data_IF_517151678675
#
_entry.id   IF_517151678675
#
_cell.length_a   1.000
_cell.length_b   1.000
_cell.length_c   1.000
_cell.angle_alpha   90.00
_cell.angle_beta   90.00
_cell.angle_gamma   90.00
#
_symmetry.space_group_name_H-M   'P 1'
#
loop_
_entity.id
_entity.type
_entity.pdbx_description
1 polymer ?
#
# COMPACT_ATOMS: atom_id res chain seq x y z
N UNK A 1 14.12 -18.51 -6.77
CA UNK A 1 14.11 -17.20 -7.00
C UNK A 1 14.18 -16.25 -6.57
N UNK A 2 14.42 -14.83 -7.25
CA UNK A 2 14.78 -13.38 -6.27
C UNK A 2 13.66 -12.35 -6.18
N UNK A 3 12.98 -12.10 -5.17
CA UNK A 3 12.07 -12.12 -4.65
C UNK A 3 12.42 -10.48 -3.81
N UNK A 4 11.66 -9.06 -4.49
CA UNK A 4 12.01 -8.30 -3.59
C UNK A 4 10.55 -7.86 -3.08
N UNK A 5 10.53 -8.17 -1.52
CA UNK A 5 9.87 -7.77 -0.49
C UNK A 5 9.70 -6.41 -0.29
N UNK A 6 8.86 -5.52 -0.54
CA UNK A 6 8.44 -4.16 -0.20
C UNK A 6 7.37 -3.27 1.05
N UNK A 7 7.52 -3.18 2.21
CA UNK A 7 6.54 -2.68 2.76
C UNK A 7 7.11 -1.79 3.40
N UNK A 8 5.66 -0.94 3.92
CA UNK A 8 6.25 0.53 4.99
C UNK A 8 5.70 -0.51 6.33
N UNK A 9 6.13 -0.23 7.17
CA UNK A 9 6.10 -0.61 8.85
C UNK A 9 5.49 0.81 9.35
N UNK A 10 4.10 0.56 10.07
CA UNK A 10 3.86 1.31 11.25
C UNK A 10 4.68 2.14 12.31
N UNK A 11 3.91 3.04 13.09
CA UNK A 11 4.62 3.45 13.42
C UNK A 11 4.82 2.53 15.01
N UNK A 12 3.35 1.63 15.45
CA UNK A 12 3.08 0.51 16.42
C UNK A 12 3.22 -1.05 15.67
N UNK A 13 3.99 -1.61 15.71
CA UNK A 13 3.76 -2.89 15.14
C UNK A 13 2.47 -3.38 15.63
N UNK A 14 1.96 -3.57 14.52
CA UNK A 14 0.35 -4.49 13.71
C UNK A 14 0.53 -5.54 13.19
N UNK A 15 -0.85 -6.62 13.09
CA UNK A 15 -0.43 -7.78 12.29
C UNK A 15 0.11 -7.56 10.80
N UNK A 16 0.00 -6.89 10.05
CA UNK A 16 0.33 -6.38 8.71
C UNK A 16 2.08 -6.46 8.73
N UNK A 17 2.59 -6.40 10.35
CA UNK A 17 4.00 -6.13 10.16
C UNK A 17 4.27 -7.42 10.50
N UNK A 18 3.64 -8.64 11.51
CA UNK A 18 4.40 -9.66 11.42
C UNK A 18 3.94 -11.19 10.16
N UNK A 19 2.49 -10.39 9.55
CA UNK A 19 2.38 -11.45 8.26
C UNK A 19 3.39 -10.65 7.00
N UNK A 20 4.46 -9.78 7.11
CA UNK A 20 5.55 -9.61 6.09
C UNK A 20 6.95 -10.40 6.70
N UNK A 21 7.04 -10.29 7.85
CA UNK A 21 7.87 -10.74 8.41
C UNK A 21 7.84 -12.53 8.12
N UNK A 22 6.86 -12.81 8.34
CA UNK A 22 6.53 -14.43 8.11
C UNK A 22 6.61 -14.50 6.91
N UNK A 23 6.06 -13.65 5.84
CA UNK A 23 6.16 -13.70 4.21
C UNK A 23 7.73 -14.17 4.05
N UNK A 24 8.65 -13.16 4.19
CA UNK A 24 10.11 -12.94 3.88
C UNK A 24 10.50 -14.02 4.41
N UNK A 25 10.42 -14.60 5.96
CA UNK A 25 10.74 -16.11 6.17
C UNK A 25 10.43 -17.05 5.74
N UNK A 26 9.42 -17.50 5.33
CA UNK A 26 8.85 -18.19 4.61
C UNK A 26 9.75 -18.58 3.16
N UNK A 27 9.42 -17.51 2.26
CA UNK A 27 10.43 -17.48 1.09
C UNK A 27 11.70 -18.05 1.23
N UNK A 28 12.43 -17.29 2.65
CA UNK A 28 13.74 -17.51 2.54
C UNK A 28 13.82 -19.18 2.88
N UNK A 29 12.97 -19.73 3.70
CA UNK A 29 13.19 -21.09 4.24
C UNK A 29 13.12 -21.96 3.46
N UNK A 30 12.16 -21.66 2.13
CA UNK A 30 11.84 -22.14 0.91
C UNK A 30 13.38 -21.93 -0.30
N UNK A 31 14.12 -21.50 -0.11
CA UNK A 31 15.33 -21.20 -1.28
C UNK A 31 15.39 -20.35 -1.67
N UNK A 32 14.58 -19.01 -1.63
CA UNK A 32 14.68 -17.96 -2.57
C UNK A 32 15.40 -16.52 -1.81
N UNK A 33 15.92 -16.04 -2.78
CA UNK A 33 16.38 -14.99 -2.67
C UNK A 33 15.70 -14.06 -2.24
N UNK A 34 15.68 -13.20 -0.97
CA UNK A 34 14.66 -12.31 -0.94
C UNK A 34 15.59 -11.00 -0.57
N UNK A 35 15.13 -9.80 -1.06
CA UNK A 35 15.41 -8.21 -0.70
C UNK A 35 14.77 -7.77 -0.20
N UNK A 36 14.85 -7.31 0.87
CA UNK A 36 13.84 -6.45 1.80
C UNK A 36 13.96 -5.06 1.79
N UNK A 37 12.70 -4.28 1.09
CA UNK A 37 12.78 -2.81 0.77
C UNK A 37 11.48 -2.21 1.46
N UNK A 38 11.95 -1.47 2.88
CA UNK A 38 10.98 -1.29 3.87
C UNK A 38 11.13 0.18 4.37
N UNK A 39 10.26 0.51 4.38
CA UNK A 39 10.30 2.60 4.98
C UNK A 39 9.67 2.37 6.32
N UNK A 40 10.29 3.33 7.11
CA UNK A 40 9.39 3.31 8.39
C UNK A 40 9.04 5.04 8.68
N UNK A 41 7.50 4.65 9.31
CA UNK A 41 6.71 5.90 9.23
C UNK A 41 7.33 6.67 10.61
N UNK A 42 8.23 6.20 11.42
CA UNK A 42 8.75 6.94 11.87
C UNK A 42 9.47 8.59 11.73
N UNK A 43 10.16 8.43 10.17
CA UNK A 43 10.58 9.50 9.64
C UNK A 43 9.29 10.62 9.12
N UNK A 44 8.33 10.08 9.41
CA UNK A 44 7.03 10.80 9.40
C UNK A 44 6.92 11.88 10.39
N UNK A 45 7.52 12.07 11.53
CA UNK A 45 7.74 13.38 12.57
C UNK A 45 8.64 14.51 12.10
N UNK A 46 9.89 14.05 11.20
CA UNK A 46 10.67 15.40 10.49
C UNK A 46 10.02 15.37 9.48
N UNK A 47 9.17 15.16 8.65
CA UNK A 47 8.46 15.71 7.92
C UNK A 47 7.32 16.51 8.18
N UNK A 48 6.77 17.33 6.77
CA UNK A 48 5.84 18.32 6.48
C UNK A 48 4.50 17.04 6.22
N UNK A 49 3.43 17.58 7.11
CA UNK A 49 2.24 16.60 6.82
C UNK A 49 1.23 16.45 5.41
N UNK A 50 2.12 17.69 4.94
CA UNK A 50 1.82 17.87 3.63
C UNK A 50 2.24 16.83 2.51
N UNK A 51 3.95 16.80 2.86
CA UNK A 51 4.30 16.18 1.99
C UNK A 51 4.35 14.67 2.06
N UNK A 52 3.57 13.77 3.10
CA UNK A 52 3.76 13.07 3.42
C UNK A 52 2.29 12.64 2.99
N UNK A 53 1.54 13.64 2.42
CA UNK A 53 0.02 13.72 2.14
C UNK A 53 0.52 13.31 0.58
N UNK A 54 1.11 14.44 -0.05
CA UNK A 54 1.62 14.05 -1.52
C UNK A 54 2.24 12.83 -1.91
N UNK A 55 3.16 11.90 -1.26
CA UNK A 55 3.73 11.17 -1.25
C UNK A 55 3.01 9.87 -1.00
N UNK A 56 1.76 9.87 -0.15
CA UNK A 56 0.83 8.62 0.00
C UNK A 56 -0.14 8.50 -1.59
N UNK A 57 -0.45 9.56 -2.21
CA UNK A 57 -0.66 9.86 -3.29
C UNK A 57 0.01 9.09 -4.55
N UNK A 58 1.60 9.51 -4.64
CA UNK A 58 2.56 9.22 -5.69
C UNK A 58 3.74 9.92 -4.99
N UNK A 59 4.67 8.75 -5.07
CA UNK A 59 5.97 9.03 -4.02
C UNK A 59 7.35 8.84 -5.56
N UNK A 60 7.64 9.76 -5.62
CA UNK A 60 8.57 10.37 -6.77
C UNK A 60 10.09 9.34 -6.51
N UNK A 61 10.23 9.37 -4.65
CA UNK A 61 11.20 9.33 -3.86
C UNK A 61 10.93 7.66 -3.71
N UNK A 62 10.09 6.92 -3.56
CA UNK A 62 10.01 5.46 -3.49
C UNK A 62 9.93 4.78 -5.01
N UNK A 63 9.30 5.66 -6.17
CA UNK A 63 9.56 5.32 -7.63
C UNK A 63 11.50 4.86 -7.72
N UNK A 64 12.32 5.99 -7.43
CA UNK A 64 13.74 6.36 -7.46
C UNK A 64 14.29 5.16 -6.71
N UNK A 65 13.62 4.64 -5.47
CA UNK A 65 14.39 3.72 -4.37
C UNK A 65 14.08 2.11 -5.23
N UNK A 66 13.03 1.92 -5.55
CA UNK A 66 12.67 0.89 -6.66
C UNK A 66 12.90 0.50 -7.71
N UNK A 67 13.58 1.59 -8.13
CA UNK A 67 14.41 1.53 -9.59
C UNK A 67 15.55 1.13 -9.20
N UNK A 68 16.02 1.93 -8.22
CA UNK A 68 17.51 0.94 -8.17
C UNK A 68 17.86 -0.27 -7.30
N UNK A 69 16.95 0.01 -6.59
CA UNK A 69 16.87 -1.89 -5.88
C UNK A 69 15.74 -2.83 -6.87
N UNK A 70 15.33 -2.59 -7.89
CA UNK A 70 15.10 -3.89 -9.30
C UNK A 70 16.20 -3.79 -9.88
N UNK A 71 16.31 -2.44 -10.16
CA UNK A 71 18.23 -2.23 -11.35
C UNK A 71 19.42 -3.17 -10.54
N UNK A 72 19.64 -3.41 -9.35
CA UNK A 72 20.60 -3.77 -8.72
C UNK A 72 19.92 -5.71 -8.34
N UNK A 73 19.17 -5.83 -7.78
CA UNK A 73 19.02 -7.34 -7.28
C UNK A 73 18.45 -8.19 -8.27
N UNK A 74 18.05 -7.73 -9.67
CA UNK A 74 17.26 -8.02 -10.81
C UNK A 74 16.09 -8.84 -10.57
N UNK A 75 15.14 -9.05 -9.43
CA UNK A 75 14.16 -9.67 -9.11
C UNK A 75 13.26 -10.35 -10.24
N UNK A 76 12.85 -11.62 -9.98
CA UNK A 76 11.86 -12.59 -10.53
C UNK A 76 10.49 -11.69 -10.46
N UNK A 77 10.09 -11.28 -8.91
CA UNK A 77 9.57 -10.88 -8.78
C UNK A 77 9.39 -9.45 -7.68
N UNK A 78 8.12 -8.84 -8.03
CA UNK A 78 8.15 -7.55 -6.66
C UNK A 78 7.04 -8.18 -6.14
N UNK A 79 6.85 -8.49 -4.83
CA UNK A 79 5.86 -8.67 -3.97
C UNK A 79 5.87 -7.28 -2.75
N UNK A 80 4.75 -6.68 -2.95
CA UNK A 80 4.03 -5.48 -2.34
C UNK A 80 3.16 -5.89 -0.83
N UNK A 81 3.65 -5.46 -0.04
CA UNK A 81 2.61 -5.72 1.48
C UNK A 81 2.87 -4.37 1.86
N UNK A 82 1.10 -3.80 2.20
CA UNK A 82 1.22 -2.14 3.25
C UNK A 82 2.20 -0.99 2.15
N UNK A 83 1.68 -0.11 1.03
CA UNK A 83 2.14 0.56 0.32
C UNK A 83 2.33 2.22 0.96
N UNK A 84 0.84 2.29 2.46
CA UNK A 84 0.98 3.59 2.51
C UNK A 84 1.49 4.11 3.97
N UNK A 85 2.07 4.87 4.16
CA UNK A 85 2.18 6.50 3.60
C UNK A 85 3.28 6.49 2.00
N UNK A 86 4.31 5.76 2.28
CA UNK A 86 5.12 6.39 1.96
C UNK A 86 5.73 5.58 0.61
N UNK A 87 5.32 4.35 0.41
CA UNK A 87 5.46 4.00 -1.00
C UNK A 87 4.86 4.26 -2.84
N UNK A 88 3.69 4.14 -2.10
CA UNK A 88 2.67 4.38 -3.06
C UNK A 88 2.13 3.38 -4.65
N UNK A 89 1.06 3.57 -4.87
CA UNK A 89 1.19 2.78 -6.03
C UNK A 89 2.46 3.31 -7.40
N UNK A 90 3.34 4.31 -7.34
CA UNK A 90 4.63 4.46 -7.87
C UNK A 90 5.17 3.28 -7.85
N UNK A 91 5.47 2.42 -6.92
CA UNK A 91 6.30 1.21 -6.90
C UNK A 91 6.05 0.62 -7.75
N UNK A 92 5.08 0.15 -7.68
CA UNK A 92 4.30 -0.66 -8.64
C UNK A 92 4.59 -0.33 -10.06
N UNK A 93 4.40 0.44 -10.62
CA UNK A 93 4.67 1.17 -11.76
C UNK A 93 5.99 1.14 -12.51
N UNK A 94 6.81 1.71 -11.04
CA UNK A 94 8.13 1.63 -11.53
C UNK A 94 8.42 0.18 -11.63
N UNK A 95 8.04 -0.72 -11.36
CA UNK A 95 8.85 -2.12 -10.93
C UNK A 95 7.85 -2.62 -12.73
N UNK A 96 6.71 -2.29 -12.63
CA UNK A 96 6.03 -3.13 -14.23
C UNK A 96 6.65 -2.46 -15.29
N UNK A 97 7.22 -0.93 -15.34
CA UNK A 97 8.25 -0.69 -16.80
C UNK A 97 8.96 -1.03 -16.85
N UNK A 98 9.90 -1.63 -15.48
CA UNK A 98 11.23 -2.57 -15.82
C UNK A 98 11.20 -3.68 -16.05
N UNK A 99 9.40 -4.46 -16.94
CA UNK A 99 9.21 -5.49 -16.84
C UNK A 99 9.21 -6.67 -16.17
N UNK A 100 9.10 -6.01 -14.65
CA UNK A 100 9.10 -7.49 -13.33
C UNK A 100 7.52 -7.64 -13.13
N UNK A 101 7.15 -8.94 -12.89
CA UNK A 101 5.88 -9.12 -12.52
C UNK A 101 5.71 -8.35 -10.59
N UNK A 102 4.40 -7.88 -10.73
CA UNK A 102 3.80 -7.67 -9.77
C UNK A 102 2.96 -8.26 -8.22
N UNK A 103 3.20 -8.44 -7.47
CA UNK A 103 2.17 -9.14 -6.24
C UNK A 103 1.83 -8.22 -5.36
N UNK A 104 0.79 -7.46 -5.14
CA UNK A 104 0.63 -7.36 -4.43
C UNK A 104 -0.99 -7.66 -3.20
N UNK A 105 -0.36 -8.44 -1.84
CA UNK A 105 -0.86 -8.83 -1.11
C UNK A 105 -1.77 -7.78 -0.46
N UNK A 106 -3.15 -7.82 0.00
CA UNK A 106 -3.86 -7.34 0.26
C UNK A 106 -4.09 -7.29 1.81
N UNK A 107 -3.79 -6.46 2.67
CA UNK A 107 -4.11 -6.92 4.18
C UNK A 107 -5.53 -6.17 4.81
N UNK A 108 -5.57 -4.92 4.51
CA UNK A 108 -6.96 -3.95 4.70
C UNK A 108 -7.39 -3.20 3.43
N UNK A 109 -8.53 -2.86 3.73
CA UNK A 109 -9.72 -2.01 2.94
C UNK A 109 -8.98 -0.70 2.48
N UNK A 110 -7.36 -0.44 2.66
CA UNK A 110 -7.16 1.21 2.60
C UNK A 110 -7.38 1.53 1.27
N UNK A 111 -7.45 0.80 0.24
CA UNK A 111 -7.66 0.61 -1.02
C UNK A 111 -9.10 1.24 -1.57
N UNK A 112 -9.94 1.06 -0.79
CA UNK A 112 -11.65 1.34 -0.71
C UNK A 112 -12.21 2.54 0.33
N UNK A 113 -10.97 2.46 1.71
CA UNK A 113 -11.81 3.04 2.90
C UNK A 113 -10.70 3.95 3.53
N UNK A 114 -10.40 4.67 3.62
CA UNK A 114 -9.63 5.93 4.50
C UNK A 114 -9.70 5.52 5.67
N UNK A 115 -9.97 4.60 6.68
CA UNK A 115 -9.83 4.59 7.53
C UNK A 115 -9.06 3.07 7.34
N UNK A 116 -9.33 2.07 6.18
CA UNK A 116 -8.71 0.88 6.18
C UNK A 116 -9.24 -0.09 6.66
N UNK A 117 -10.34 -0.38 7.49
CA UNK A 117 -11.18 -1.49 8.57
C UNK A 117 -12.73 -1.59 7.66
N UNK A 118 -13.16 -0.55 7.00
CA UNK A 118 -14.71 -0.60 6.84
C UNK A 118 -15.36 -0.64 7.83
N UNK A 119 -14.98 -0.19 9.10
CA UNK A 119 -15.72 0.23 10.35
C UNK A 119 -16.07 1.24 10.37
N UNK A 120 -17.31 1.32 11.41
CA UNK A 120 -17.72 3.02 12.05
C UNK A 120 -18.67 2.57 12.66
N UNK A 121 -18.40 3.32 14.06
CA UNK A 121 -19.08 3.33 15.52
C UNK A 121 -19.60 1.63 15.19
N UNK A 122 -18.61 0.44 15.66
CA UNK A 122 -18.62 -0.71 15.72
C UNK A 122 -19.49 -1.61 14.52
N UNK A 123 -19.51 -1.35 13.67
CA UNK A 123 -20.68 -1.75 13.05
C UNK A 123 -20.21 -1.83 11.41
N UNK A 124 -20.25 -2.77 10.39
CA UNK A 124 -19.87 -2.86 8.85
C UNK A 124 -20.47 -1.63 8.28
N UNK A 125 -19.51 -1.00 7.49
CA UNK A 125 -19.65 0.17 7.27
C UNK A 125 -18.95 0.36 5.38
N UNK A 126 -20.18 0.39 4.57
CA UNK A 126 -19.73 0.28 3.75
C UNK A 126 -20.20 1.31 2.80
N UNK A 127 -20.24 2.74 3.12
CA UNK A 127 -20.52 3.46 2.38
C UNK A 127 -20.11 4.62 1.59
N UNK A 128 -18.18 4.13 1.35
CA UNK A 128 -17.55 4.49 0.60
C UNK A 128 -17.01 3.39 -0.53
N UNK A 129 -17.53 2.31 -0.35
CA UNK A 129 -17.60 1.26 -1.64
C UNK A 129 -18.63 1.82 -2.58
N UNK A 130 -17.86 1.33 -3.61
CA UNK A 130 -18.57 1.44 -5.40
C UNK A 130 -18.79 3.31 -5.69
N UNK A 131 -17.88 4.19 -4.47
CA UNK A 131 -17.92 5.26 -5.22
C UNK A 131 -16.54 5.81 -5.78
N UNK A 132 -16.02 6.55 -6.97
CA UNK A 132 -14.99 7.01 -7.57
C UNK A 132 -14.57 8.10 -6.16
N UNK A 133 -15.12 8.94 -5.89
CA UNK A 133 -14.94 10.04 -4.72
C UNK A 133 -15.20 9.21 -3.29
N UNK A 134 -14.40 8.72 -2.47
CA UNK A 134 -15.30 8.39 -1.15
C UNK A 134 -15.45 9.22 -0.23
N UNK A 135 -16.29 10.30 -0.78
CA UNK A 135 -17.01 11.73 -0.06
C UNK A 135 -17.53 11.20 1.74
N UNK A 136 -18.14 10.32 2.23
CA UNK A 136 -18.49 9.70 2.93
C UNK A 136 -17.52 9.38 4.16
N UNK A 137 -16.52 9.40 3.66
CA UNK A 137 -15.33 9.59 4.51
C UNK A 137 -14.90 10.98 4.89
N UNK A 138 -14.80 11.68 4.01
CA UNK A 138 -14.62 13.43 4.53
C UNK A 138 -15.73 13.62 5.12
N UNK A 139 -17.27 13.42 5.33
CA UNK A 139 -17.74 14.01 6.08
C UNK A 139 -17.72 13.35 7.27
N UNK A 140 -17.10 12.18 7.65
CA UNK A 140 -17.15 11.85 8.78
C UNK A 140 -15.73 11.54 9.47
N UNK A 141 -14.78 12.24 8.44
CA UNK A 141 -13.13 12.73 9.22
C UNK A 141 -12.53 11.06 9.81
N UNK A 142 -12.88 9.99 8.33
CA UNK A 142 -12.43 8.68 9.07
C UNK A 142 -11.02 8.40 8.95
N UNK A 143 -10.16 9.15 8.87
CA UNK A 143 -8.71 9.10 9.45
C UNK A 143 -8.49 10.29 10.42
N UNK A 144 -8.05 9.52 11.47
CA UNK A 144 -7.45 10.36 12.88
C UNK A 144 -8.10 11.12 13.29
N UNK A 145 -9.72 11.23 13.26
CA UNK A 145 -10.38 12.40 13.37
C UNK A 145 -10.47 13.36 13.02
N UNK A 146 -9.77 13.97 11.47
CA UNK A 146 -9.08 14.92 10.76
C UNK A 146 -10.06 14.35 9.37
N UNK A 147 -10.07 15.79 9.26
CA UNK A 147 -10.69 15.84 7.62
C UNK A 147 -9.38 16.33 6.75
N UNK A 148 -7.95 17.34 7.48
CA UNK A 148 -6.95 17.44 6.73
C UNK A 148 -6.26 15.65 6.64
N UNK A 149 -6.21 15.33 7.38
CA UNK A 149 -5.83 13.85 7.42
C UNK A 149 -6.22 12.99 6.83
N UNK A 150 -7.89 13.46 6.44
CA UNK A 150 -8.45 11.92 5.58
C UNK A 150 -8.78 12.36 4.31
N UNK A 151 -8.41 13.77 3.59
CA UNK A 151 -8.34 14.42 2.64
C UNK A 151 -8.02 13.95 1.74
N UNK A 152 -6.57 13.99 1.88
CA UNK A 152 -5.34 12.87 0.94
C UNK A 152 -5.27 11.64 0.83
N UNK A 153 -5.76 10.66 1.60
CA UNK A 153 -6.76 9.23 1.56
C UNK A 153 -7.72 9.19 0.63
N UNK A 154 -8.50 10.24 0.75
CA UNK A 154 -10.04 10.47 -0.54
C UNK A 154 -9.20 10.57 -1.78
N UNK A 155 -8.60 11.30 -1.93
CA UNK A 155 -7.82 11.81 -3.54
C UNK A 155 -7.12 11.10 -3.63
N UNK A 156 -6.24 10.33 -2.83
CA UNK A 156 -5.31 8.72 -3.63
C UNK A 156 -6.24 8.03 -3.92
N UNK A 157 -7.44 7.56 -3.10
CA UNK A 157 -8.54 6.69 -3.54
C UNK A 157 -9.20 6.85 -4.71
N UNK A 158 -9.63 8.21 -4.86
CA UNK A 158 -10.37 8.82 -5.99
C UNK A 158 -9.45 8.18 -7.05
N UNK A 159 -7.98 9.01 -7.41
CA UNK A 159 -6.91 8.67 -8.40
C UNK A 159 -6.97 7.25 -8.62
N UNK A 160 -6.83 6.39 -7.63
CA UNK A 160 -6.24 4.78 -8.05
C UNK A 160 -7.37 4.39 -8.79
N UNK A 161 -8.88 4.88 -8.27
CA UNK A 161 -10.21 4.00 -8.91
C UNK A 161 -10.49 5.30 -10.60
N UNK A 162 -10.20 6.03 -10.64
CA UNK A 162 -10.02 7.27 -11.82
C UNK A 162 -9.10 5.98 -12.99
N UNK A 163 -8.04 6.02 -12.39
CA UNK A 163 -6.94 5.71 -13.12
C UNK A 163 -6.51 4.02 -13.36
N UNK A 164 -7.14 3.59 -12.71
CA UNK A 164 -6.88 1.97 -12.34
C UNK A 164 -5.64 1.38 -11.98
N UNK A 165 -5.02 2.66 -10.93
CA UNK A 165 -3.45 2.42 -10.93
C UNK A 165 -2.96 0.82 -10.55
N UNK A 166 -3.68 0.17 -9.83
CA UNK A 166 -3.31 -0.61 -9.02
C UNK A 166 -3.75 -2.07 -9.92
N UNK A 167 -4.96 -1.96 -10.64
CA UNK A 167 -5.01 -3.16 -11.38
C UNK A 167 -4.05 -3.13 -12.93
N UNK A 168 -3.55 -1.86 -13.15
CA UNK A 168 -2.59 -1.02 -14.26
C UNK A 168 -1.12 -1.93 -14.05
N UNK A 169 -0.86 -2.00 -12.68
CA UNK A 169 0.82 -2.29 -12.27
C UNK A 169 1.12 -3.20 -11.46
N UNK A 170 0.27 -3.98 -10.83
CA UNK A 170 -0.35 -5.13 -10.04
C UNK A 170 -0.73 -6.32 -10.96
N UNK A 171 0.30 -7.57 -11.59
CA UNK A 171 -0.08 -8.68 -12.06
C UNK A 171 -1.33 -9.62 -11.14
N UNK A 172 -0.84 -9.63 -10.12
CA UNK A 172 -1.92 -10.82 -9.45
C UNK A 172 -2.17 -9.73 -7.62
N UNK A 173 -3.18 -10.04 -7.20
CA UNK A 173 -3.99 -9.38 -5.99
C UNK A 173 -3.70 -10.88 -5.06
N UNK A 174 -2.98 -10.77 -3.57
CA UNK A 174 -3.56 -12.25 -2.75
C UNK A 174 -4.09 -11.01 -1.77
N UNK A 175 -5.43 -12.14 -1.70
CA UNK A 175 -6.74 -11.53 0.00
C UNK A 175 -6.25 -12.80 0.85
N UNK A 176 -6.31 -12.55 1.61
CA UNK A 176 -6.59 -13.18 3.05
C UNK A 176 -8.13 -13.79 2.92
N UNK A 177 -9.05 -13.39 2.41
CA UNK A 177 -10.47 -13.88 2.88
C UNK A 177 -10.84 -13.25 1.31
N UNK A 178 -12.10 -14.43 1.23
CA UNK A 178 -13.38 -13.66 -0.23
C UNK A 178 -13.70 -12.93 0.46
N UNK A 179 -14.35 -12.18 1.65
CA UNK A 179 -14.55 -10.44 1.75
C UNK A 179 -13.85 -9.72 1.07
N UNK A 180 -12.33 -9.37 1.52
CA UNK A 180 -11.11 -8.60 0.84
C UNK A 180 -11.63 -8.64 -0.37
N UNK A 181 -11.43 -9.54 -1.30
CA UNK A 181 -11.36 -9.82 -2.62
C UNK A 181 -12.15 -9.24 -3.28
N UNK A 182 -13.71 -9.38 -2.62
CA UNK A 182 -14.71 -8.63 -2.98
C UNK A 182 -15.66 -7.51 -2.94
N UNK A 183 -14.64 -6.75 -1.89
CA UNK A 183 -15.08 -5.38 -1.46
C UNK A 183 -13.95 -4.92 -1.92
#
# INVERSE_FOLDING_TARGET
MRVLAAHNYYQQRGGEDQCFEDLVQTLQENGHEVFVHTVHNDCIGQRSRASVAVQAIWSRQASREMERAVRSFQPDVVHLMNTFPLLSPSIARTAKRLGVPVVFEIQNYRLACAAGVLLRDEVICQKCLGRTLPWPALQHRCYRDSLAGTLPLAIGITVNRWFGLWSRYCDLFVCPSKTTRDK
#
